data_IF_262621137410
#
_entry.id   IF_262621137410
#
_cell.length_a   1.000
_cell.length_b   1.000
_cell.length_c   1.000
_cell.angle_alpha   90.00
_cell.angle_beta   90.00
_cell.angle_gamma   90.00
#
_symmetry.space_group_name_H-M   'P 1'
#
loop_
_entity.id
_entity.type
_entity.pdbx_description
1 polymer ?
#
# COMPACT_ATOMS: atom_id res chain seq x y z
N UNK A 1 -28.14 3.63 17.86
CA UNK A 1 -28.69 2.88 18.26
C UNK A 1 -27.71 2.24 17.50
N UNK A 2 -26.87 1.18 18.48
CA UNK A 2 -25.63 0.06 17.81
C UNK A 2 -26.18 -0.52 17.05
N UNK A 3 -25.65 -1.11 16.02
CA UNK A 3 -26.39 -2.23 15.50
C UNK A 3 -25.45 -3.44 16.28
N UNK A 4 -26.47 -4.80 16.92
CA UNK A 4 -25.27 -5.35 17.13
C UNK A 4 -24.88 -6.72 16.50
N UNK A 5 -24.11 -6.80 16.21
CA UNK A 5 -23.27 -7.78 15.25
C UNK A 5 -21.59 -8.44 16.47
N UNK A 6 -22.28 -8.93 17.46
CA UNK A 6 -20.95 -9.45 18.64
C UNK A 6 -20.47 -10.37 17.72
N UNK A 7 -20.54 -11.60 17.17
CA UNK A 7 -20.18 -12.65 16.21
C UNK A 7 -19.32 -11.86 14.97
N UNK A 8 -19.33 -10.86 14.43
CA UNK A 8 -18.61 -10.70 13.13
C UNK A 8 -17.17 -10.77 13.31
N UNK A 9 -16.46 -11.45 12.79
CA UNK A 9 -15.06 -11.15 12.62
C UNK A 9 -14.19 -10.22 11.53
N UNK A 10 -15.05 -10.88 10.55
CA UNK A 10 -14.53 -10.07 9.24
C UNK A 10 -15.41 -9.26 8.34
N UNK A 11 -15.25 -7.74 7.78
CA UNK A 11 -15.90 -7.15 7.20
C UNK A 11 -15.37 -6.27 6.34
N UNK A 12 -15.82 -6.43 5.06
CA UNK A 12 -15.61 -5.76 3.48
C UNK A 12 -16.78 -4.71 3.45
N UNK A 13 -15.96 -3.33 3.35
CA UNK A 13 -17.06 -2.17 2.67
C UNK A 13 -16.47 -2.13 1.50
N UNK A 14 -17.57 -2.23 0.15
CA UNK A 14 -17.34 -1.19 -0.83
C UNK A 14 -18.15 0.26 -0.94
N UNK A 15 -17.21 1.29 -1.13
CA UNK A 15 -18.05 2.89 -1.32
C UNK A 15 -18.08 3.20 -2.27
N UNK A 16 -19.18 3.89 -3.11
CA UNK A 16 -18.90 4.85 -4.40
C UNK A 16 -19.43 6.07 -4.06
N UNK A 17 -19.14 6.69 -4.85
CA UNK A 17 -19.70 8.42 -4.52
C UNK A 17 -20.29 8.59 -3.69
N UNK A 18 -21.40 7.97 -3.73
CA UNK A 18 -22.69 8.27 -3.53
C UNK A 18 -23.18 8.19 -2.20
N UNK A 19 -22.24 6.42 -1.71
CA UNK A 19 -22.27 6.00 -0.70
C UNK A 19 -21.06 6.63 0.41
N UNK A 20 -20.15 7.01 0.28
CA UNK A 20 -18.71 7.58 0.71
C UNK A 20 -19.36 8.35 2.18
N UNK A 21 -20.59 9.41 2.48
CA UNK A 21 -20.86 10.26 3.46
C UNK A 21 -21.33 9.20 4.68
N UNK A 22 -22.06 7.79 3.98
CA UNK A 22 -22.28 7.06 5.40
C UNK A 22 -21.43 5.78 5.79
N UNK A 23 -20.34 5.96 5.40
CA UNK A 23 -19.31 5.17 5.92
C UNK A 23 -18.71 5.68 7.52
N UNK A 24 -18.63 6.63 8.10
CA UNK A 24 -18.41 7.42 9.44
C UNK A 24 -19.62 7.25 9.98
N UNK A 25 -20.50 7.12 9.55
CA UNK A 25 -21.61 6.99 10.41
C UNK A 25 -21.67 5.77 10.92
N UNK A 26 -21.75 4.54 9.97
CA UNK A 26 -21.71 3.68 9.98
C UNK A 26 -20.68 2.63 10.72
N UNK A 27 -19.41 3.02 10.41
CA UNK A 27 -18.14 2.62 11.91
C UNK A 27 -18.44 3.39 13.02
N UNK A 28 -18.84 4.01 13.06
CA UNK A 28 -19.17 5.00 14.51
C UNK A 28 -20.63 3.83 15.44
N UNK A 29 -21.43 3.19 14.60
CA UNK A 29 -22.37 2.64 15.57
C UNK A 29 -22.10 1.06 15.01
N UNK A 30 -21.56 0.65 14.15
CA UNK A 30 -20.85 -0.68 14.22
C UNK A 30 -20.66 -1.76 15.56
N UNK A 31 -19.94 -0.47 16.34
CA UNK A 31 -19.93 -1.29 18.08
C UNK A 31 -19.14 -2.85 17.98
N UNK A 32 -18.31 -3.39 16.81
CA UNK A 32 -18.05 -4.97 16.98
C UNK A 32 -16.65 -4.74 17.72
N UNK A 33 -16.59 -5.38 18.84
CA UNK A 33 -15.58 -5.58 19.70
C UNK A 33 -14.95 -6.57 19.23
N UNK A 34 -15.46 -7.56 18.08
CA UNK A 34 -14.78 -8.94 17.34
C UNK A 34 -14.29 -8.86 16.48
N UNK A 35 -13.99 -7.36 15.76
CA UNK A 35 -13.91 -7.80 14.37
C UNK A 35 -12.10 -7.58 14.28
N UNK A 36 -11.67 -8.28 14.05
CA UNK A 36 -10.06 -9.07 13.73
C UNK A 36 -9.68 -8.31 12.33
N UNK A 37 -10.58 -8.04 11.47
CA UNK A 37 -10.28 -7.93 9.72
C UNK A 37 -11.30 -7.16 9.47
N UNK A 38 -10.79 -5.69 8.39
CA UNK A 38 -11.62 -4.72 8.38
C UNK A 38 -10.98 -4.24 6.70
N UNK A 39 -11.87 -4.47 5.70
CA UNK A 39 -11.37 -4.38 4.31
C UNK A 39 -12.53 -3.12 3.83
N UNK A 40 -11.88 -2.07 3.40
CA UNK A 40 -12.75 -0.68 3.18
C UNK A 40 -12.38 -0.43 1.32
N UNK A 41 -12.64 -0.81 0.21
CA UNK A 41 -12.65 -0.39 -0.36
C UNK A 41 -13.39 1.27 -1.08
N UNK A 42 -12.82 1.86 -2.12
CA UNK A 42 -13.08 2.98 -2.70
C UNK A 42 -13.24 2.63 -3.97
N UNK A 43 -15.09 2.63 -4.94
CA UNK A 43 -14.80 2.01 -6.21
C UNK A 43 -15.75 3.48 -6.76
N UNK A 44 -14.69 4.66 -7.19
CA UNK A 44 -14.70 5.79 -8.03
C UNK A 44 -14.91 5.04 -9.27
N UNK A 45 -16.12 5.32 -9.33
CA UNK A 45 -16.69 5.02 -10.75
C UNK A 45 -15.50 6.07 -11.83
N UNK A 46 -14.56 5.73 -12.64
CA UNK A 46 -13.66 6.50 -14.09
C UNK A 46 -14.78 7.89 -14.26
N UNK A 47 -15.51 8.97 -13.84
CA UNK A 47 -15.07 9.91 -13.92
C UNK A 47 -13.76 10.73 -14.12
N UNK A 48 -13.21 10.53 -14.96
CA UNK A 48 -11.87 10.95 -15.92
C UNK A 48 -11.50 12.43 -15.13
N UNK A 49 -11.54 13.31 -13.90
CA UNK A 49 -11.72 14.33 -14.40
C UNK A 49 -11.30 15.20 -12.56
N UNK A 50 -11.96 14.00 -11.69
CA UNK A 50 -11.75 14.76 -10.01
C UNK A 50 -10.97 13.82 -9.63
N UNK A 51 -9.99 14.64 -9.23
CA UNK A 51 -8.93 14.08 -7.79
C UNK A 51 -9.63 13.77 -6.97
N UNK A 52 -10.77 12.99 -6.58
CA UNK A 52 -11.39 12.75 -5.77
C UNK A 52 -10.42 11.94 -4.56
N UNK A 53 -9.43 12.89 -3.68
CA UNK A 53 -8.93 12.17 -2.46
C UNK A 53 -9.70 12.24 -0.93
N UNK A 54 -9.91 11.02 -0.32
CA UNK A 54 -10.02 11.16 0.93
C UNK A 54 -9.59 12.69 1.87
N UNK A 55 -10.15 12.54 2.75
CA UNK A 55 -9.66 14.09 3.58
C UNK A 55 -9.16 13.55 4.32
N UNK A 56 -7.87 14.33 5.21
CA UNK A 56 -6.98 13.13 5.77
C UNK A 56 -7.91 13.36 6.97
N UNK A 57 -8.87 13.92 7.15
CA UNK A 57 -9.76 14.42 8.66
C UNK A 57 -10.59 12.99 8.49
N UNK A 58 -11.48 12.67 7.57
CA UNK A 58 -11.90 11.56 7.19
C UNK A 58 -11.18 10.25 7.27
N UNK A 59 -9.85 9.98 6.93
CA UNK A 59 -8.71 8.99 6.74
C UNK A 59 -8.57 8.57 8.72
N UNK A 60 -8.41 9.55 9.02
CA UNK A 60 -8.08 9.88 10.57
C UNK A 60 -9.31 8.89 11.59
N UNK A 61 -10.38 9.80 10.89
CA UNK A 61 -11.82 9.12 11.75
C UNK A 61 -12.16 7.40 11.15
N UNK A 62 -11.97 6.92 10.25
CA UNK A 62 -12.15 5.74 9.85
C UNK A 62 -10.59 4.99 11.14
N UNK A 63 -9.80 5.81 11.03
CA UNK A 63 -8.57 4.99 11.92
C UNK A 63 -8.61 4.95 12.94
N UNK A 64 -9.47 6.01 13.46
CA UNK A 64 -9.79 6.17 14.95
C UNK A 64 -10.92 5.15 15.70
N UNK A 65 -11.83 4.96 14.41
CA UNK A 65 -12.89 3.93 14.71
C UNK A 65 -12.06 2.50 14.63
N UNK A 66 -11.41 2.12 13.74
CA UNK A 66 -10.64 0.76 13.99
C UNK A 66 -10.11 0.78 14.96
N UNK A 67 -9.23 1.60 15.59
CA UNK A 67 -8.17 1.70 16.70
C UNK A 67 -9.17 0.68 18.32
N UNK A 68 -10.65 1.46 17.68
CA UNK A 68 -11.56 0.91 19.19
C UNK A 68 -11.71 -0.76 19.04
N UNK A 69 -11.23 -1.54 18.13
CA UNK A 69 -11.13 -2.87 18.23
C UNK A 69 -9.65 -3.43 18.80
N UNK A 70 -9.95 -4.18 20.09
CA UNK A 70 -8.57 -4.41 20.56
C UNK A 70 -8.09 -5.94 19.45
N UNK A 71 -9.17 -6.06 18.89
CA UNK A 71 -8.58 -7.48 18.39
C UNK A 71 -8.26 -7.79 16.99
N UNK A 72 -8.16 -6.08 16.31
CA UNK A 72 -7.54 -6.00 14.99
C UNK A 72 -6.84 -6.63 14.60
N UNK A 73 -6.23 -7.36 13.79
CA UNK A 73 -5.30 -8.07 13.16
C UNK A 73 -4.66 -7.74 11.62
N UNK A 74 -6.29 -7.74 10.45
CA UNK A 74 -5.69 -6.94 9.35
C UNK A 74 -6.73 -5.68 9.19
N UNK A 75 -6.61 -5.06 8.78
CA UNK A 75 -6.77 -3.39 8.54
C UNK A 75 -6.18 -3.22 6.67
N UNK A 76 -7.21 -3.34 6.17
CA UNK A 76 -7.01 -2.49 4.82
C UNK A 76 -7.76 -1.73 3.98
N UNK A 77 -7.12 -0.34 3.52
CA UNK A 77 -7.56 0.94 2.84
C UNK A 77 -7.29 0.79 1.62
N UNK A 78 -8.32 0.98 0.48
CA UNK A 78 -7.77 0.97 -0.26
C UNK A 78 -8.60 2.14 -1.20
N UNK A 79 -7.66 3.16 -1.48
CA UNK A 79 -8.28 4.29 -2.53
C UNK A 79 -7.72 3.92 -4.02
N UNK A 80 -7.99 4.85 -4.54
CA UNK A 80 -7.84 5.01 -6.08
C UNK A 80 -6.11 5.33 -6.56
N UNK A 81 -5.81 4.90 -7.53
CA UNK A 81 -4.70 5.29 -7.75
C UNK A 81 -4.58 6.61 -8.49
N UNK A 82 -3.59 7.54 -7.72
CA UNK A 82 -3.37 9.15 -8.34
C UNK A 82 -3.18 9.31 -9.66
N UNK A 83 -3.87 9.89 -10.40
CA UNK A 83 -3.65 10.16 -11.78
C UNK A 83 -2.82 11.05 -12.09
N UNK A 84 -2.41 12.37 -10.73
CA UNK A 84 -1.28 12.62 -10.53
C UNK A 84 -0.48 12.83 -9.42
N UNK A 85 0.20 13.26 -9.29
CA UNK A 85 1.80 13.35 -7.82
C UNK A 85 0.93 13.95 -6.80
N UNK A 86 1.10 13.32 -5.41
CA UNK A 86 0.07 14.49 -4.65
C UNK A 86 1.37 15.65 -4.53
N UNK A 87 0.72 16.46 -4.18
CA UNK A 87 1.51 17.68 -3.45
C UNK A 87 1.59 17.88 -2.17
N UNK A 88 2.52 18.96 -1.69
CA UNK A 88 2.90 18.70 -0.36
C UNK A 88 1.57 18.83 0.82
N UNK A 89 1.04 19.94 0.37
CA UNK A 89 0.06 20.28 1.38
C UNK A 89 -1.23 18.82 1.73
N UNK A 90 -1.09 17.57 0.51
CA UNK A 90 -1.98 16.99 0.50
C UNK A 90 -1.40 15.57 0.95
N UNK A 91 -0.22 15.63 1.51
CA UNK A 91 0.83 14.84 1.86
C UNK A 91 0.41 14.37 3.58
N UNK A 92 0.29 13.31 3.86
CA UNK A 92 0.33 12.76 5.24
C UNK A 92 1.04 12.19 6.03
N UNK A 93 1.54 12.53 7.14
CA UNK A 93 3.03 11.80 8.19
C UNK A 93 2.53 10.96 8.83
N UNK A 94 3.25 10.53 9.83
CA UNK A 94 2.61 9.44 10.83
C UNK A 94 1.91 9.18 11.60
N UNK A 95 1.54 11.10 11.93
CA UNK A 95 0.10 11.21 12.98
C UNK A 95 -1.19 10.54 12.10
N UNK A 96 -1.14 10.59 10.88
CA UNK A 96 -2.60 9.12 10.61
C UNK A 96 -2.88 8.39 11.14
N UNK A 97 -1.56 7.66 11.55
CA UNK A 97 -1.40 6.17 11.44
C UNK A 97 -1.51 5.84 13.24
N UNK A 98 -1.49 7.20 13.72
CA UNK A 98 -1.55 7.46 15.65
C UNK A 98 -2.36 6.67 15.80
N UNK A 99 -3.75 6.58 15.97
CA UNK A 99 -4.68 5.38 16.54
C UNK A 99 -4.35 3.72 16.14
N UNK A 100 -3.78 3.50 15.29
CA UNK A 100 -3.34 1.95 15.06
C UNK A 100 -2.02 2.00 15.42
N UNK A 101 -1.19 2.54 16.34
CA UNK A 101 -0.12 2.59 17.14
C UNK A 101 -0.41 1.40 18.12
N UNK A 102 -1.54 1.54 18.67
CA UNK A 102 -1.56 0.64 19.83
C UNK A 102 -2.22 -0.46 19.56
N UNK A 103 -2.79 -0.68 18.48
CA UNK A 103 -2.75 -2.11 18.29
C UNK A 103 -1.16 -3.00 17.77
N UNK A 104 -1.10 -3.49 18.81
CA UNK A 104 0.22 -4.45 18.77
C UNK A 104 0.15 -5.93 18.02
N UNK A 105 -1.32 -6.30 17.98
CA UNK A 105 -1.70 -7.61 17.57
C UNK A 105 -1.90 -7.16 15.74
N UNK A 106 -1.53 -6.38 15.09
CA UNK A 106 -1.80 -6.19 13.93
C UNK A 106 -0.95 -6.95 13.05
N UNK A 107 -1.43 -7.96 11.89
CA UNK A 107 -0.26 -8.68 11.39
C UNK A 107 -0.68 -8.23 10.06
N UNK A 108 -1.44 -7.27 9.42
CA UNK A 108 -1.38 -7.10 8.25
C UNK A 108 -2.16 -5.58 8.54
N UNK A 109 -1.70 -4.40 7.34
CA UNK A 109 -1.85 -3.14 7.20
C UNK A 109 -1.59 -3.04 5.89
N UNK A 110 -3.11 -2.70 4.85
CA UNK A 110 -2.35 -1.86 3.96
C UNK A 110 -3.22 -1.01 3.45
N UNK A 111 -2.79 0.42 2.80
CA UNK A 111 -3.39 1.86 2.75
C UNK A 111 -2.77 2.17 1.60
N UNK A 112 -3.83 1.81 0.80
CA UNK A 112 -3.03 2.19 -1.19
C UNK A 112 -3.60 3.08 -1.22
N UNK A 113 -3.54 4.25 -2.27
CA UNK A 113 -3.92 5.66 -2.76
C UNK A 113 -3.76 6.95 -1.66
N UNK A 114 -3.60 6.37 -0.74
CA UNK A 114 -3.09 7.45 0.37
C UNK A 114 -1.89 7.54 0.57
N UNK A 115 -1.56 9.15 0.18
CA UNK A 115 -0.88 9.53 0.21
C UNK A 115 0.22 9.97 1.69
N UNK A 116 1.12 8.88 2.06
CA UNK A 116 1.58 9.22 3.62
C UNK A 116 3.03 8.84 3.14
N UNK A 117 3.70 9.82 4.18
CA UNK A 117 5.37 9.79 3.64
C UNK A 117 5.49 9.84 5.43
N UNK A 118 6.37 8.84 5.60
CA UNK A 118 7.25 8.60 6.81
C UNK A 118 9.00 8.93 6.81
N UNK A 119 9.14 9.31 7.69
CA UNK A 119 10.62 9.70 8.19
C UNK A 119 11.55 8.39 8.88
N UNK A 120 12.54 7.92 8.78
CA UNK A 120 13.63 7.34 9.15
C UNK A 120 13.02 6.90 10.94
N UNK A 121 12.62 7.92 11.48
CA UNK A 121 12.01 7.59 13.20
C UNK A 121 10.33 6.86 12.90
N UNK A 122 9.38 7.65 12.06
CA UNK A 122 8.28 6.93 12.58
C UNK A 122 8.42 5.35 11.60
N UNK A 123 9.30 5.17 10.64
CA UNK A 123 9.56 3.79 10.17
C UNK A 123 9.90 3.04 11.56
N UNK A 124 11.38 3.29 12.17
CA UNK A 124 11.27 2.76 13.32
C UNK A 124 10.14 2.49 14.96
N UNK A 125 9.37 3.62 14.64
CA UNK A 125 8.09 3.81 15.88
C UNK A 125 7.08 2.90 15.01
N UNK A 126 6.86 2.41 13.64
CA UNK A 126 5.83 1.77 13.10
C UNK A 126 5.97 0.42 13.44
N UNK A 127 7.29 -0.34 13.20
CA UNK A 127 8.18 -1.56 13.21
C UNK A 127 8.39 -1.78 14.87
N UNK A 128 8.26 -0.96 15.49
CA UNK A 128 8.04 -1.70 17.20
C UNK A 128 6.93 -1.21 17.90
N UNK A 129 5.66 -0.80 17.13
CA UNK A 129 4.25 -0.70 17.23
C UNK A 129 3.83 -1.92 17.25
N UNK A 130 4.15 -2.55 15.90
CA UNK A 130 3.33 -4.29 15.50
C UNK A 130 4.36 -4.97 15.11
N UNK A 131 4.95 -5.76 16.13
CA UNK A 131 5.53 -6.96 16.19
C UNK A 131 5.39 -7.87 15.49
N UNK A 132 4.07 -8.32 15.59
CA UNK A 132 3.46 -9.39 14.53
C UNK A 132 3.32 -8.91 13.15
N UNK A 133 3.60 -7.93 12.42
CA UNK A 133 2.86 -7.51 11.30
C UNK A 133 3.55 -8.80 10.37
N UNK A 134 3.01 -9.07 9.45
CA UNK A 134 2.78 -10.11 8.37
C UNK A 134 3.19 -9.26 7.06
N UNK A 135 2.18 -8.39 6.82
CA UNK A 135 1.90 -7.58 5.91
C UNK A 135 1.90 -6.02 5.75
N UNK A 136 2.61 -5.18 5.12
CA UNK A 136 2.82 -3.95 5.21
C UNK A 136 2.91 -3.37 4.09
N UNK A 137 2.05 -2.72 3.45
CA UNK A 137 2.05 -1.95 2.39
C UNK A 137 1.60 -0.19 2.85
N UNK A 138 2.29 0.60 2.12
CA UNK A 138 1.70 2.31 2.62
C UNK A 138 2.08 2.60 1.41
N UNK A 139 1.33 3.61 0.80
CA UNK A 139 1.73 4.55 -0.44
C UNK A 139 2.87 3.42 -1.68
N UNK A 140 3.11 2.27 -1.90
CA UNK A 140 3.93 1.57 -2.47
C UNK A 140 3.46 1.77 -3.85
N UNK A 141 2.76 2.59 -4.65
CA UNK A 141 2.35 2.80 -6.01
C UNK A 141 2.05 4.41 -6.34
N UNK A 142 2.37 5.25 -4.88
CA UNK A 142 2.13 6.54 -5.31
C UNK A 142 3.14 7.24 -5.78
N UNK A 143 3.12 7.79 -6.87
CA UNK A 143 4.40 8.95 -7.32
C UNK A 143 4.87 9.83 -6.80
N UNK A 144 5.63 10.00 -6.09
CA UNK A 144 6.18 11.42 -5.46
C UNK A 144 6.96 12.14 -6.43
N UNK A 145 7.34 13.37 -6.49
CA UNK A 145 7.96 14.50 -7.27
C UNK A 145 9.07 15.32 -6.62
N UNK A 146 9.68 16.23 -6.62
CA UNK A 146 10.64 17.00 -6.16
C UNK A 146 9.42 18.02 -5.71
N UNK A 147 9.51 18.47 -4.34
CA UNK A 147 11.04 18.07 -3.26
C UNK A 147 10.52 16.61 -2.10
N UNK A 148 9.39 16.19 -2.51
CA UNK A 148 8.78 15.21 -1.56
C UNK A 148 9.88 13.76 -1.44
N UNK A 149 10.34 13.46 -3.09
CA UNK A 149 11.14 12.64 -3.07
C UNK A 149 12.41 12.29 -2.17
N UNK A 150 13.15 13.67 -1.71
CA UNK A 150 13.58 13.77 -0.74
C UNK A 150 13.60 13.23 0.99
N UNK A 151 12.23 13.08 0.99
CA UNK A 151 11.70 12.86 2.51
C UNK A 151 11.52 11.69 2.26
N UNK A 152 11.58 10.92 0.92
CA UNK A 152 11.35 9.16 1.01
C UNK A 152 12.31 8.65 2.01
N UNK A 153 11.83 7.22 2.71
CA UNK A 153 13.02 6.60 3.36
C UNK A 153 13.91 6.29 2.29
N UNK A 154 15.35 5.68 3.20
CA UNK A 154 16.22 5.36 2.89
C UNK A 154 16.30 3.68 3.17
N UNK A 155 17.69 2.66 2.23
CA UNK A 155 17.43 1.54 2.70
C UNK A 155 17.40 0.85 4.05
N UNK A 156 18.32 1.94 4.68
CA UNK A 156 18.38 1.68 6.18
C UNK A 156 17.72 1.97 6.70
N UNK A 157 16.83 2.25 6.66
CA UNK A 157 15.03 2.63 7.33
C UNK A 157 14.10 1.55 7.12
N UNK A 158 14.90 0.84 6.70
CA UNK A 158 14.13 -1.34 6.43
C UNK A 158 14.41 -1.75 7.68
N UNK A 159 15.64 -1.38 8.35
CA UNK A 159 16.27 -2.14 9.35
C UNK A 159 15.34 -2.42 10.50
N UNK A 160 14.86 -1.50 11.19
CA UNK A 160 13.50 -1.36 12.04
C UNK A 160 12.60 -2.53 12.04
N UNK A 161 12.75 -2.74 10.53
CA UNK A 161 11.42 -4.18 10.31
C UNK A 161 12.05 -5.44 10.63
N UNK A 162 13.05 -5.79 10.16
CA UNK A 162 13.61 -6.62 9.95
C UNK A 162 14.08 -6.97 11.41
N UNK A 163 14.09 -5.82 12.44
CA UNK A 163 14.78 -6.46 13.98
C UNK A 163 13.34 -6.35 14.85
N UNK A 164 12.20 -5.75 14.09
CA UNK A 164 11.37 -5.86 15.40
C UNK A 164 10.00 -6.70 14.46
N UNK A 165 9.78 -6.50 13.17
CA UNK A 165 8.75 -7.45 12.68
C UNK A 165 9.33 -8.84 12.18
N UNK A 166 9.99 -9.80 13.26
CA UNK A 166 10.33 -11.23 12.69
C UNK A 166 9.08 -12.16 11.85
N UNK A 167 8.34 -11.74 11.63
CA UNK A 167 7.07 -12.67 11.33
C UNK A 167 6.62 -11.88 9.56
N UNK A 168 7.65 -10.65 9.25
CA UNK A 168 7.10 -10.03 8.02
C UNK A 168 7.73 -10.70 6.62
N UNK A 169 6.54 -11.23 6.43
CA UNK A 169 7.31 -11.38 4.62
C UNK A 169 6.33 -10.24 3.43
N UNK A 170 5.44 -9.70 3.68
CA UNK A 170 5.71 -8.37 2.53
C UNK A 170 5.55 -6.96 3.45
N UNK A 171 6.95 -6.23 2.67
CA UNK A 171 7.01 -4.96 2.99
C UNK A 171 6.67 -3.82 1.26
N UNK A 172 6.24 -2.91 1.95
CA UNK A 172 5.59 -1.87 1.02
C UNK A 172 5.70 -0.44 1.01
N UNK A 173 6.96 0.03 1.01
CA UNK A 173 7.03 1.56 1.12
C UNK A 173 7.44 2.57 0.24
N UNK A 174 6.89 3.98 0.52
CA UNK A 174 7.71 4.50 -0.68
C UNK A 174 8.93 5.15 -0.11
N UNK A 175 10.15 4.41 -0.95
CA UNK A 175 11.88 5.03 -1.16
C UNK A 175 12.20 5.67 -2.08
N UNK A 176 13.34 6.06 -1.72
CA UNK A 176 14.26 6.75 -2.60
C UNK A 176 15.80 5.87 -2.19
N UNK A 177 15.77 5.33 -2.99
CA UNK A 177 17.05 5.06 -3.55
C UNK A 177 17.82 5.99 -3.94
N UNK A 178 18.53 6.23 -3.19
CA UNK A 178 19.48 7.20 -3.45
C UNK A 178 21.45 6.12 -3.35
N UNK A 179 21.85 6.47 -4.53
CA UNK A 179 23.24 5.84 -3.99
C UNK A 179 24.37 6.32 -2.68
N UNK A 180 23.54 6.14 -1.84
CA UNK A 180 24.30 6.17 -0.56
C UNK A 180 25.24 4.81 -0.41
N UNK A 181 26.01 5.14 0.42
CA UNK A 181 27.47 4.09 0.41
C UNK A 181 26.90 3.42 1.45
N UNK A 182 26.74 2.42 1.66
CA UNK A 182 26.23 1.71 3.33
C UNK A 182 27.40 1.35 3.81
N UNK A 183 27.71 1.79 5.28
CA UNK A 183 28.39 2.30 6.17
C UNK A 183 29.49 0.67 6.07
N UNK A 184 30.26 0.79 5.27
CA UNK A 184 31.10 0.00 5.58
C UNK A 184 31.38 -0.85 6.91
N UNK A 185 31.16 -1.71 7.59
CA UNK A 185 31.20 -2.29 9.11
C UNK A 185 30.22 -1.97 10.34
N UNK A 186 29.06 -1.72 9.68
CA UNK A 186 27.64 -1.39 10.57
C UNK A 186 27.89 -2.79 11.18
N UNK A 187 28.07 -2.59 12.32
CA UNK A 187 28.66 -3.96 13.28
C UNK A 187 27.51 -4.45 14.11
N UNK A 188 26.22 -4.03 13.82
CA UNK A 188 24.96 -4.90 14.56
C UNK A 188 23.65 -4.46 13.37
N UNK A 189 23.97 -5.62 12.61
CA UNK A 189 22.79 -6.06 11.51
C UNK A 189 21.85 -6.39 12.17
N UNK A 190 20.48 -7.05 12.06
CA UNK A 190 19.47 -7.35 12.50
C UNK A 190 19.99 -8.77 12.10
N UNK A 191 19.23 -9.93 12.33
CA UNK A 191 19.43 -11.50 11.85
C UNK A 191 18.77 -11.26 10.64
N UNK A 192 19.01 -12.27 9.56
CA UNK A 192 18.24 -12.33 8.26
C UNK A 192 16.43 -12.57 8.60
N UNK A 193 16.13 -11.65 7.88
CA UNK A 193 14.69 -11.47 8.15
C UNK A 193 13.52 -12.17 6.93
N UNK A 194 12.80 -12.60 7.09
CA UNK A 194 11.87 -13.70 6.72
C UNK A 194 10.98 -12.89 5.41
N UNK A 195 11.67 -11.69 5.20
CA UNK A 195 10.96 -10.81 4.04
C UNK A 195 11.09 -11.78 2.46
N UNK A 196 10.01 -11.72 2.20
CA UNK A 196 10.07 -12.45 1.19
C UNK A 196 9.56 -11.26 -0.24
N UNK A 197 8.66 -10.59 -0.08
CA UNK A 197 8.15 -9.53 -0.99
C UNK A 197 8.31 -8.15 -0.40
N UNK A 198 9.20 -7.23 -0.62
CA UNK A 198 9.98 -6.02 -0.45
C UNK A 198 9.63 -5.06 -1.77
N UNK A 199 8.42 -5.13 -2.01
CA UNK A 199 7.82 -3.85 -2.61
C UNK A 199 8.68 -2.39 -2.52
N UNK A 200 9.13 -2.09 -4.19
CA UNK A 200 9.88 -0.73 -3.51
C UNK A 200 9.46 0.63 -4.51
N UNK A 201 8.43 0.90 -4.13
CA UNK A 201 7.79 2.32 -4.49
C UNK A 201 8.98 3.80 -4.49
N UNK A 202 9.77 3.72 -6.31
CA UNK A 202 10.99 5.08 -5.79
C UNK A 202 11.39 5.02 -6.99
N UNK A 203 11.76 6.05 -7.58
CA UNK A 203 12.78 5.60 -9.08
C UNK A 203 14.07 6.08 -8.68
N UNK A 204 14.40 4.86 -8.94
CA UNK A 204 16.09 4.77 -8.74
C UNK A 204 16.66 4.41 -10.45
N UNK A 205 17.39 5.34 -10.96
CA UNK A 205 17.92 4.96 -11.97
C UNK A 205 19.05 3.75 -12.22
N UNK A 206 19.23 3.44 -11.01
CA UNK A 206 20.32 2.70 -10.67
C UNK A 206 20.64 2.32 -9.33
N UNK A 207 20.38 0.66 -8.46
CA UNK A 207 20.55 0.52 -7.24
C UNK A 207 22.10 0.38 -6.79
N UNK A 208 22.25 0.66 -6.03
CA UNK A 208 24.00 0.41 -5.83
C UNK A 208 24.46 -0.74 -5.63
N UNK A 209 25.55 -0.95 -5.63
CA UNK A 209 25.70 -2.74 -5.12
C UNK A 209 25.69 -3.18 -3.61
N UNK A 210 26.62 -1.62 -2.71
CA UNK A 210 26.01 -1.85 -1.00
C UNK A 210 24.70 -1.89 -1.09
N UNK A 211 23.95 -1.46 -1.80
CA UNK A 211 22.52 -1.44 -1.05
C UNK A 211 21.98 -3.19 -1.41
N UNK A 212 22.49 -3.66 -2.73
CA UNK A 212 22.67 -5.11 -3.08
C UNK A 212 22.90 -5.72 -1.61
N UNK A 213 24.40 -5.49 -1.32
CA UNK A 213 24.57 -6.04 -0.24
C UNK A 213 23.91 -6.08 1.16
N UNK A 214 23.56 -5.16 1.11
CA UNK A 214 22.52 -4.90 2.40
C UNK A 214 21.07 -5.50 2.39
N UNK A 215 20.55 -5.58 1.00
CA UNK A 215 19.47 -6.37 1.31
C UNK A 215 19.50 -8.12 1.00
N UNK A 216 20.99 -8.46 0.02
CA UNK A 216 20.82 -9.70 0.25
C UNK A 216 21.31 -9.99 1.48
N UNK A 217 21.62 -9.72 2.55
CA UNK A 217 22.58 -9.85 3.89
C UNK A 217 21.38 -9.69 4.62
N UNK A 218 20.26 -8.80 4.98
CA UNK A 218 19.17 -8.52 5.65
C UNK A 218 18.04 -9.13 5.45
N UNK A 219 17.62 -9.06 3.97
CA UNK A 219 16.81 -9.45 3.39
C UNK A 219 17.43 -11.12 2.58
N UNK A 220 17.61 -12.03 2.95
CA UNK A 220 18.47 -13.11 1.50
C UNK A 220 17.14 -13.88 0.73
N UNK A 221 15.82 -13.66 1.50
CA UNK A 221 14.88 -14.66 0.62
C UNK A 221 13.92 -13.23 -0.45
N UNK A 222 14.27 -12.38 -0.58
CA UNK A 222 13.95 -11.27 -1.36
C UNK A 222 14.48 -11.12 -2.37
N UNK A 223 13.67 -11.80 -3.31
CA UNK A 223 14.32 -11.20 -4.92
C UNK A 223 14.21 -10.52 -5.74
N UNK A 224 15.25 -10.08 -5.64
CA UNK A 224 15.73 -7.98 -6.37
C UNK A 224 15.48 -8.19 -7.87
N UNK A 225 14.32 -8.23 -8.42
CA UNK A 225 13.94 -8.11 -9.59
C UNK A 225 14.43 -6.78 -10.79
N UNK A 226 14.95 -6.57 -11.46
CA UNK A 226 14.68 -5.14 -11.86
C UNK A 226 13.07 -4.97 -12.16
N UNK A 227 13.04 -3.35 -12.63
CA UNK A 227 11.79 -3.22 -12.42
C UNK A 227 11.01 -2.90 -14.00
N UNK A 228 10.12 -3.56 -13.62
CA UNK A 228 9.10 -3.98 -14.96
C UNK A 228 8.42 -2.96 -15.65
N UNK A 229 9.22 -2.70 -16.79
CA UNK A 229 8.67 -1.59 -17.53
C UNK A 229 7.20 -1.77 -17.93
N UNK A 230 6.08 -1.88 -17.29
CA UNK A 230 4.84 -1.54 -17.94
C UNK A 230 4.78 -0.09 -17.96
N UNK A 231 4.39 0.76 -19.04
CA UNK A 231 3.97 1.81 -19.51
C UNK A 231 4.44 3.27 -18.78
N UNK A 232 5.81 3.13 -19.31
CA UNK A 232 6.48 4.59 -18.96
C UNK A 232 7.38 4.54 -17.78
N UNK A 233 7.32 3.87 -16.62
CA UNK A 233 7.98 4.13 -15.53
C UNK A 233 9.03 3.06 -14.92
N UNK A 234 9.76 2.89 -14.06
CA UNK A 234 10.31 1.76 -13.53
C UNK A 234 9.86 1.84 -11.81
N UNK A 235 8.93 1.11 -11.55
CA UNK A 235 8.60 0.21 -10.77
C UNK A 235 9.27 -0.91 -10.09
N UNK A 236 10.44 -1.01 -9.30
CA UNK A 236 11.17 -1.99 -8.68
C UNK A 236 10.55 -3.05 -7.61
N UNK A 237 9.46 -4.23 -8.65
CA UNK A 237 8.51 -4.81 -8.35
C UNK A 237 9.70 -5.99 -7.32
N UNK A 238 10.30 -6.01 -6.37
CA UNK A 238 11.02 -7.08 -5.78
C UNK A 238 10.49 -7.84 -5.03
N UNK A 239 10.02 -9.08 -6.14
CA UNK A 239 9.32 -10.31 -5.54
C UNK A 239 9.92 -11.88 -5.22
N UNK A 240 9.80 -12.43 -4.71
CA UNK A 240 10.14 -13.93 -3.91
C UNK A 240 10.92 -14.88 -5.54
N UNK A 241 12.11 -15.27 -5.64
CA UNK A 241 11.87 -16.95 -6.44
C UNK A 241 11.63 -17.68 -5.47
N UNK A 242 10.19 -18.15 -5.15
CA UNK A 242 8.73 -19.32 -4.69
C UNK A 242 7.87 -19.80 -6.14
N UNK A 243 8.36 -20.64 -5.99
CA UNK A 243 7.20 -21.84 -7.04
C UNK A 243 5.93 -21.96 -6.22
N UNK A 244 5.61 -20.69 -6.90
CA UNK A 244 3.78 -20.22 -5.97
C UNK A 244 3.06 -20.12 -7.61
N UNK A 245 2.79 -21.10 -8.48
CA UNK A 245 1.63 -21.46 -8.74
C UNK A 245 0.35 -21.01 -8.08
N UNK A 246 -0.01 -19.37 -8.73
CA UNK A 246 -1.66 -18.77 -8.60
C UNK A 246 -1.60 -18.12 -9.72
N UNK A 247 -1.55 -19.02 -10.99
CA UNK A 247 -2.23 -18.33 -12.60
C UNK A 247 -3.75 -18.00 -11.99
N UNK A 248 -4.00 -16.60 -11.76
CA UNK A 248 -5.02 -16.07 -11.70
C UNK A 248 -4.65 -14.48 -12.55
N UNK A 249 -4.25 -15.15 -13.38
CA UNK A 249 -3.67 -13.61 -14.77
C UNK A 249 -5.37 -13.72 -15.12
N UNK A 250 -6.38 -12.96 -14.85
CA UNK A 250 -7.33 -12.61 -15.45
C UNK A 250 -7.18 -12.58 -17.32
N UNK A 251 -7.77 -13.80 -17.54
CA UNK A 251 -7.86 -13.94 -18.98
C UNK A 251 -9.66 -13.27 -19.26
N UNK A 252 -9.34 -11.73 -19.51
CA UNK A 252 -10.30 -10.88 -20.33
C UNK A 252 -10.14 -11.75 -21.61
N UNK A 253 -11.05 -12.69 -22.31
CA UNK A 253 -11.40 -13.11 -22.92
C UNK A 253 -11.76 -12.08 -24.19
N UNK A 254 -10.97 -11.31 -24.86
CA UNK A 254 -11.31 -10.94 -25.95
C UNK A 254 -12.31 -11.25 -27.11
N UNK A 255 -13.67 -10.97 -26.79
CA UNK A 255 -14.29 -11.24 -27.97
C UNK A 255 -14.34 -10.64 -28.98
N UNK A 256 -13.75 -11.12 -29.78
CA UNK A 256 -13.76 -10.32 -31.45
C UNK A 256 -14.91 -9.99 -31.85
N UNK A 257 -15.93 -9.26 -31.69
CA UNK A 257 -17.02 -8.72 -32.70
C UNK A 257 -16.53 -8.20 -33.90
N UNK A 258 -16.67 -9.05 -34.50
CA UNK A 258 -17.29 -8.91 -35.95
C UNK A 258 -17.74 -8.31 -36.56
N UNK A 259 -17.82 -6.97 -36.64
CA UNK A 259 -18.58 -6.03 -37.09
C UNK A 259 -18.65 -5.77 -39.33
N UNK A 260 -20.03 -6.88 -39.10
CA UNK A 260 -20.21 -6.76 -40.75
C UNK A 260 -20.68 -5.44 -41.12
N UNK A 261 -19.99 -5.42 -42.31
CA UNK A 261 -19.74 -3.94 -43.00
C UNK A 261 -21.10 -4.68 -43.56
N UNK A 262 -22.30 -3.46 -43.60
CA UNK A 262 -23.54 -3.50 -44.33
C UNK A 262 -23.02 -2.29 -45.59
N UNK A 263 -22.40 -2.35 -46.56
CA UNK A 263 -22.38 -1.71 -47.99
C UNK A 263 -24.12 -1.56 -47.92
N UNK A 264 -24.45 -0.68 -47.82
CA UNK A 264 -25.33 -0.01 -48.68
C UNK A 264 -25.23 1.43 -49.73
N UNK A 265 -25.07 1.25 -51.16
CA UNK A 265 -24.93 1.97 -51.95
C UNK A 265 -25.98 2.40 -52.26
N UNK A 266 -26.56 3.65 -53.33
CA UNK A 266 -27.27 4.00 -54.40
C UNK A 266 -28.49 4.87 -53.10
N UNK A 267 -28.50 6.00 -53.23
CA UNK A 267 -28.98 7.17 -54.64
C UNK A 267 -28.94 8.70 -54.95
N UNK A 268 -28.33 9.55 -55.41
CA UNK A 268 -28.62 10.05 -56.70
C UNK A 268 -29.73 10.45 -56.48
N UNK A 269 -30.73 11.96 -56.04
CA UNK A 269 -31.44 12.53 -57.54
C UNK A 269 -31.48 14.18 -56.75
N UNK A 270 -30.72 15.02 -57.56
CA UNK A 270 -31.56 16.44 -58.00
C UNK A 270 -31.26 17.60 -56.97
#
# INVERSE_FOLDING_TARGET
MSLPFPALQSLSISIDDDTEHLLLPFLARLGVPALDELTIRYDIRLSVTVDRRLPATQIHDVLLNVSRSTRMRSFTLQGFELAAPPEDEHVLDLSILAPLLSLHDLETLEMRGVPVLLSSDDAATVARSWPKLRYLRICDKVRFEEPLRRRLLQADDLLPFARHCPKLETLGLPLEIVATSVPAGAPDLPPPSRIHKLCVAGVAERVSRDMLELFTRVFPWADVRAPSHSAGEAIWNLSVRGDLTDEDEDHEGEEEVEHERDEDESAEES
#
